data_IF_697910335236
#
_entry.id   IF_697910335236
#
_cell.length_a   1.000
_cell.length_b   1.000
_cell.length_c   1.000
_cell.angle_alpha   90.00
_cell.angle_beta   90.00
_cell.angle_gamma   90.00
#
_symmetry.space_group_name_H-M   'P 1'
#
loop_
_entity.id
_entity.type
_entity.pdbx_description
1 polymer ?
#
# COMPACT_ATOMS: atom_id res chain seq x y z
N UNK A 1 17.01 1.93 -18.18
CA UNK A 1 16.36 1.30 -16.69
C UNK A 1 15.19 1.31 -16.65
N UNK A 2 14.38 0.45 -17.03
CA UNK A 2 12.38 0.48 -16.94
C UNK A 2 12.17 0.36 -15.55
N UNK A 3 11.70 1.45 -14.99
CA UNK A 3 11.14 0.92 -13.65
C UNK A 3 9.58 0.30 -13.88
N UNK A 4 9.72 -0.97 -13.61
CA UNK A 4 8.95 -2.04 -13.78
C UNK A 4 8.02 -1.31 -12.37
N UNK A 5 6.37 -0.88 -12.73
CA UNK A 5 5.36 -0.72 -11.65
C UNK A 5 5.08 -1.99 -11.23
N UNK A 6 5.38 -2.83 -10.32
CA UNK A 6 4.38 -3.74 -10.04
C UNK A 6 3.29 -3.87 -8.61
N UNK A 7 2.91 -2.50 -8.40
CA UNK A 7 2.37 -2.15 -7.21
C UNK A 7 1.36 -1.03 -7.49
N UNK A 8 0.00 -0.67 -7.59
CA UNK A 8 -0.58 0.67 -8.10
C UNK A 8 -2.05 0.57 -6.73
N UNK A 9 -1.80 1.55 -6.02
CA UNK A 9 -2.75 1.97 -4.69
C UNK A 9 -3.18 3.22 -5.80
N UNK A 10 -4.40 3.48 -5.30
CA UNK A 10 -5.52 4.13 -5.51
C UNK A 10 -5.85 5.38 -3.91
N UNK A 11 -5.35 6.14 -4.12
CA UNK A 11 -5.70 7.00 -3.03
C UNK A 11 -7.10 8.07 -3.78
N UNK A 12 -8.11 8.02 -2.35
CA UNK A 12 -8.98 9.12 -2.50
C UNK A 12 -9.65 9.28 -1.16
N UNK A 13 -9.90 10.70 -0.84
CA UNK A 13 -10.13 11.39 0.27
C UNK A 13 -11.03 13.02 -0.09
N UNK A 14 -11.99 12.75 1.16
CA UNK A 14 -12.97 14.08 0.53
C UNK A 14 -11.95 15.37 0.75
N UNK A 15 -11.27 15.34 1.63
CA UNK A 15 -10.53 16.43 2.48
C UNK A 15 -8.88 16.42 2.30
N UNK A 16 -8.40 17.78 2.32
CA UNK A 16 -7.17 17.25 2.54
C UNK A 16 -6.63 16.80 3.76
N UNK A 17 -7.14 17.54 5.00
CA UNK A 17 -6.41 16.58 6.32
C UNK A 17 -6.71 14.70 6.20
N UNK A 18 -7.89 14.48 5.62
CA UNK A 18 -8.19 13.11 5.22
C UNK A 18 -7.46 12.54 4.73
N UNK A 19 -6.58 13.44 3.50
CA UNK A 19 -5.90 13.16 2.55
C UNK A 19 -4.11 12.92 3.07
N UNK A 20 -3.62 13.46 3.88
CA UNK A 20 -2.76 13.85 4.53
C UNK A 20 -2.43 12.54 5.30
N UNK A 21 -3.80 12.36 6.44
CA UNK A 21 -3.94 10.90 7.28
C UNK A 21 -3.84 9.69 6.31
N UNK A 22 -4.24 9.72 5.27
CA UNK A 22 -4.26 8.25 4.40
C UNK A 22 -2.41 8.49 3.61
N UNK A 23 -2.04 9.27 3.48
CA UNK A 23 -0.99 9.23 3.14
C UNK A 23 0.17 8.61 4.12
N UNK A 24 0.01 9.19 5.49
CA UNK A 24 0.64 8.42 6.60
C UNK A 24 0.47 7.30 6.92
N UNK A 25 -0.60 6.59 6.82
CA UNK A 25 -1.39 5.03 6.89
C UNK A 25 -0.46 4.32 5.79
N UNK A 26 -0.32 4.91 4.65
CA UNK A 26 0.71 4.48 3.21
C UNK A 26 1.90 4.59 3.63
N UNK A 27 2.15 5.42 3.99
CA UNK A 27 3.78 5.70 4.20
C UNK A 27 4.13 4.59 4.96
N UNK A 28 3.48 4.71 6.41
CA UNK A 28 3.72 3.52 7.58
C UNK A 28 3.76 1.89 7.05
N UNK A 29 3.04 1.52 6.23
CA UNK A 29 2.65 0.40 5.52
C UNK A 29 4.08 -0.34 4.24
N UNK A 30 4.36 1.27 3.39
CA UNK A 30 5.43 0.90 2.72
C UNK A 30 6.47 0.90 3.22
N UNK A 31 6.43 1.73 4.53
CA UNK A 31 8.11 1.46 4.83
C UNK A 31 8.79 0.21 5.96
N UNK A 32 7.76 -0.37 5.64
CA UNK A 32 8.17 -1.89 5.96
C UNK A 32 8.23 -2.53 4.67
N UNK A 33 9.86 -3.01 4.47
CA UNK A 33 10.06 -3.42 3.53
C UNK A 33 9.27 -4.76 3.38
N UNK A 34 9.21 -5.72 4.22
CA UNK A 34 8.47 -7.45 4.87
C UNK A 34 7.05 -7.20 4.32
N UNK A 35 6.38 -5.84 4.52
CA UNK A 35 5.01 -5.87 4.02
C UNK A 35 5.32 -5.31 2.25
N UNK A 36 6.06 -4.69 2.02
CA UNK A 36 6.49 -4.22 0.05
C UNK A 36 6.37 -5.99 -0.52
N UNK A 37 7.14 -6.82 0.22
CA UNK A 37 7.96 -7.60 -0.61
C UNK A 37 6.46 -8.44 -0.22
N UNK A 38 5.34 -9.10 0.34
CA UNK A 38 4.46 -9.35 0.57
C UNK A 38 3.34 -8.83 -0.23
N UNK A 39 3.16 -7.62 -0.59
CA UNK A 39 2.86 -6.88 -1.59
C UNK A 39 2.83 -7.43 -3.22
N UNK A 40 4.07 -7.29 -3.29
CA UNK A 40 4.70 -8.09 -4.29
C UNK A 40 4.46 -9.47 -4.28
N UNK A 41 4.53 -10.19 -3.77
CA UNK A 41 4.35 -11.41 -3.45
C UNK A 41 2.92 -12.00 -3.88
N UNK A 42 2.17 -11.55 -2.83
CA UNK A 42 0.52 -11.83 -2.95
C UNK A 42 0.19 -11.95 -4.92
N UNK A 43 -0.51 -13.47 -4.72
CA UNK A 43 -1.28 -13.95 -5.61
C UNK A 43 -2.51 -14.17 -5.49
N UNK A 44 -2.84 -13.42 -4.73
CA UNK A 44 -4.66 -13.36 -4.92
C UNK A 44 -4.90 -11.92 -4.04
N UNK A 45 -6.09 -11.32 -4.32
CA UNK A 45 -6.59 -10.17 -3.55
C UNK A 45 -6.90 -10.33 -2.22
N UNK A 46 -7.56 -11.77 -1.77
CA UNK A 46 -7.56 -11.88 -0.44
C UNK A 46 -6.34 -11.75 0.02
N UNK A 47 -5.13 -12.32 -0.07
CA UNK A 47 -3.64 -11.80 0.33
C UNK A 47 -3.37 -10.56 0.42
N UNK A 48 -3.50 -9.75 -0.31
CA UNK A 48 -3.71 -8.16 -0.24
C UNK A 48 -4.20 -7.96 0.75
N UNK A 49 -5.89 -8.35 0.99
CA UNK A 49 -6.65 -7.62 2.15
C UNK A 49 -6.21 -8.38 3.59
N UNK A 50 -5.71 -9.56 3.77
CA UNK A 50 -5.24 -9.92 4.48
C UNK A 50 -3.60 -8.63 5.19
N UNK A 51 -3.11 -8.72 4.07
CA UNK A 51 -1.40 -7.94 4.54
C UNK A 51 -2.09 -6.19 4.66
N UNK A 52 -2.98 -5.67 3.93
CA UNK A 52 -3.56 -4.48 4.28
C UNK A 52 -4.13 -3.92 5.50
N UNK A 53 -4.82 -5.27 6.35
CA UNK A 53 -5.74 -4.87 7.56
C UNK A 53 -4.35 -5.61 8.44
N UNK A 54 -3.39 -5.54 8.30
CA UNK A 54 -2.26 -5.82 9.69
C UNK A 54 -1.76 -4.43 9.53
N UNK A 55 -1.47 -3.60 8.45
CA UNK A 55 -1.12 -2.19 8.94
C UNK A 55 -2.21 -1.34 9.69
#
# INVERSE_FOLDING_TARGET
MTNQLNLLIGLSAADADSHIGAIQALSELLCEEEILEQLLTASSEKQLADIISRG
#
